data_IF_837565250187
#
_entry.id   IF_837565250187
#
_cell.length_a   1.000
_cell.length_b   1.000
_cell.length_c   1.000
_cell.angle_alpha   90.00
_cell.angle_beta   90.00
_cell.angle_gamma   90.00
#
_symmetry.space_group_name_H-M   'P 1'
#
loop_
_entity.id
_entity.type
_entity.pdbx_description
1 polymer ?
#
# COMPACT_ATOMS: atom_id res chain seq x y z
N UNK A 1 2.38 1.49 14.21
CA UNK A 1 2.50 1.97 12.74
C UNK A 1 3.07 1.77 11.86
N UNK A 2 2.56 1.36 10.70
CA UNK A 2 2.93 1.20 9.79
C UNK A 2 3.26 2.58 8.11
N UNK A 3 3.91 2.13 7.60
CA UNK A 3 3.66 2.89 6.48
C UNK A 3 3.87 2.25 4.79
N UNK A 4 3.20 2.71 4.22
CA UNK A 4 2.75 2.42 2.93
C UNK A 4 3.40 3.96 1.75
N UNK A 5 3.34 3.26 0.14
CA UNK A 5 3.07 3.89 -0.93
C UNK A 5 2.93 3.13 -1.74
N UNK A 6 2.23 3.90 -2.80
CA UNK A 6 1.87 3.01 -3.89
C UNK A 6 2.20 4.15 -5.16
N UNK A 7 2.68 3.41 -6.11
CA UNK A 7 2.93 4.73 -7.46
C UNK A 7 2.14 4.10 -8.73
N UNK A 8 1.40 5.37 -9.51
CA UNK A 8 0.39 5.32 -10.27
C UNK A 8 0.71 5.44 -11.80
N UNK A 9 0.28 4.82 -12.70
CA UNK A 9 0.46 4.98 -14.01
C UNK A 9 1.31 6.58 -15.06
N UNK A 10 1.09 7.42 -14.06
CA UNK A 10 1.56 8.72 -14.53
C UNK A 10 2.72 8.87 -13.68
N UNK A 11 3.04 7.80 -12.72
CA UNK A 11 4.65 8.13 -12.05
C UNK A 11 4.59 8.62 -10.63
N UNK A 12 2.92 9.45 -10.26
CA UNK A 12 2.48 9.74 -9.07
C UNK A 12 3.12 8.95 -8.08
N UNK A 13 3.12 9.54 -6.88
CA UNK A 13 3.91 8.26 -5.94
C UNK A 13 3.13 8.83 -4.65
N UNK A 14 1.94 8.35 -3.99
CA UNK A 14 0.98 8.32 -2.75
C UNK A 14 1.48 7.92 -1.69
N UNK A 15 1.95 8.56 -0.53
CA UNK A 15 2.42 7.84 0.77
C UNK A 15 1.53 7.90 1.94
N UNK A 16 1.25 6.96 2.75
CA UNK A 16 0.52 6.99 3.77
C UNK A 16 0.96 6.43 5.13
N UNK A 17 0.58 6.46 6.11
CA UNK A 17 0.89 5.79 7.54
C UNK A 17 -0.51 5.45 8.01
N UNK A 18 -0.70 4.51 8.92
CA UNK A 18 -1.80 4.07 9.14
C UNK A 18 -2.56 4.82 10.39
N UNK A 19 -3.32 5.16 10.18
CA UNK A 19 -4.40 5.54 11.31
C UNK A 19 -4.95 4.96 12.33
N UNK A 20 -5.03 5.00 13.33
CA UNK A 20 -5.73 4.31 14.78
C UNK A 20 -6.34 5.66 15.69
N UNK A 21 -7.76 5.76 15.43
CA UNK A 21 -8.32 6.34 15.91
C UNK A 21 -9.77 5.82 16.56
N UNK A 22 -10.27 6.51 17.69
CA UNK A 22 -11.26 5.28 18.22
C UNK A 22 -12.27 5.12 16.79
N UNK A 23 -12.65 5.98 15.91
CA UNK A 23 -14.03 6.00 15.08
C UNK A 23 -13.40 5.67 13.58
N UNK A 24 -12.26 5.86 13.32
CA UNK A 24 -11.46 5.57 12.24
C UNK A 24 -10.18 4.71 12.46
N UNK A 25 -10.04 3.21 11.62
CA UNK A 25 -8.91 2.73 11.89
C UNK A 25 -8.83 2.54 10.25
N UNK A 26 -7.54 2.80 9.82
CA UNK A 26 -7.27 2.34 8.14
C UNK A 26 -5.90 2.13 8.30
N UNK A 27 -5.24 0.63 7.55
CA UNK A 27 -3.74 0.68 7.22
C UNK A 27 -3.19 1.62 6.62
N UNK A 28 -1.65 1.78 6.60
CA UNK A 28 -1.14 2.69 5.18
C UNK A 28 -1.48 2.78 3.94
N UNK A 29 -1.91 0.78 3.56
CA UNK A 29 -1.79 0.43 2.34
C UNK A 29 -2.93 0.97 1.70
N UNK A 30 -4.29 0.60 2.35
CA UNK A 30 -5.75 0.99 2.26
C UNK A 30 -5.50 2.77 2.13
N UNK A 31 -4.94 3.25 3.24
CA UNK A 31 -4.58 4.96 2.69
C UNK A 31 -3.79 5.52 2.02
N UNK A 32 -3.21 4.97 1.18
CA UNK A 32 -2.04 5.19 0.19
C UNK A 32 -3.15 5.18 -1.18
N UNK A 33 -3.83 3.48 -1.54
CA UNK A 33 -4.60 3.90 -2.47
C UNK A 33 -5.67 4.22 -2.28
N UNK A 34 -6.16 4.71 -1.80
CA UNK A 34 -7.88 5.75 -1.44
C UNK A 34 -6.82 6.92 -1.99
N UNK A 35 -6.03 7.56 -1.51
CA UNK A 35 -5.66 8.84 -1.68
C UNK A 35 -4.99 8.88 -3.51
N UNK A 36 -4.81 7.11 -3.84
CA UNK A 36 -4.57 7.75 -4.89
C UNK A 36 -5.54 7.54 -6.75
N UNK A 37 -6.47 6.71 -5.66
CA UNK A 37 -7.73 6.62 -6.64
C UNK A 37 -8.87 7.54 -6.08
N UNK A 38 -8.60 8.86 -5.21
CA UNK A 38 -9.44 10.03 -5.02
C UNK A 38 -7.91 11.01 -6.24
N UNK A 39 -6.78 10.79 -6.26
CA UNK A 39 -6.68 11.83 -7.61
C UNK A 39 -6.60 11.49 -8.55
N UNK A 40 -7.39 10.70 -9.22
CA UNK A 40 -7.60 9.71 -10.24
C UNK A 40 -6.94 8.56 -10.93
N UNK A 41 -5.92 8.11 -10.16
CA UNK A 41 -5.03 6.89 -10.25
C UNK A 41 -5.95 5.78 -10.83
N UNK A 42 -5.80 5.37 -12.20
CA UNK A 42 -6.85 3.63 -12.44
C UNK A 42 -5.59 2.76 -12.60
N UNK A 43 -4.71 2.74 -12.59
CA UNK A 43 -3.95 1.17 -12.26
C UNK A 43 -2.37 1.74 -11.24
N UNK A 44 -1.89 0.73 -11.02
CA UNK A 44 -0.64 1.40 -10.13
C UNK A 44 0.29 0.27 -10.90
N UNK A 45 1.48 0.85 -10.75
CA UNK A 45 2.41 0.24 -11.34
C UNK A 45 3.33 -0.61 -10.02
N UNK A 46 3.37 -0.42 -8.67
CA UNK A 46 3.84 -1.05 -7.83
C UNK A 46 2.99 0.00 -6.38
N UNK A 47 3.10 -1.21 -5.66
CA UNK A 47 3.46 -0.75 -3.63
C UNK A 47 4.09 -1.14 -3.09
N UNK A 48 4.54 -0.18 -1.98
CA UNK A 48 5.43 -0.95 -1.18
C UNK A 48 4.85 -0.74 0.48
N UNK A 49 5.04 -1.80 1.67
CA UNK A 49 4.51 -1.58 2.80
C UNK A 49 5.95 -1.76 3.28
N UNK A 50 5.66 -1.33 4.41
CA UNK A 50 7.05 -0.99 5.79
C UNK A 50 6.37 -1.52 7.15
N UNK A 51 6.33 -2.35 7.72
CA UNK A 51 6.10 -2.90 8.64
C UNK A 51 6.80 -4.03 9.86
N UNK A 52 6.41 -4.26 10.82
CA UNK A 52 6.94 -5.23 11.57
C UNK A 52 5.98 -6.21 11.79
N UNK A 53 5.14 -6.25 10.94
CA UNK A 53 4.07 -7.36 10.70
C UNK A 53 4.02 -8.70 10.28
N UNK A 54 4.21 -9.78 10.03
CA UNK A 54 4.68 -10.93 9.21
C UNK A 54 3.53 -11.12 8.42
N UNK A 55 2.32 -10.21 8.10
CA UNK A 55 1.55 -10.63 7.26
C UNK A 55 0.79 -9.06 6.20
N UNK A 56 0.60 -9.20 5.47
CA UNK A 56 0.18 -8.20 4.75
C UNK A 56 -1.48 -8.02 5.24
N UNK A 57 -1.67 -6.64 4.86
CA UNK A 57 -3.50 -6.55 5.81
C UNK A 57 -4.23 -6.91 4.10
N UNK A 58 -5.11 -7.56 4.10
CA UNK A 58 -5.85 -8.75 3.17
C UNK A 58 -6.93 -7.61 2.46
N UNK A 59 -7.33 -6.04 3.43
CA UNK A 59 -8.23 -5.59 2.17
C UNK A 59 -7.25 -4.27 1.63
N UNK A 60 -6.03 -4.05 2.02
CA UNK A 60 -5.44 -2.84 0.92
C UNK A 60 -4.55 -4.12 0.18
N UNK A 61 -4.10 -5.00 0.22
CA UNK A 61 -3.84 -5.95 -0.92
C UNK A 61 -4.74 -5.97 -1.79
N UNK A 62 -6.21 -6.49 -1.13
CA UNK A 62 -7.57 -6.17 -2.41
C UNK A 62 -7.55 -5.15 -3.35
N UNK A 63 -7.09 -4.05 -2.59
CA UNK A 63 -7.70 -2.55 -3.09
C UNK A 63 -6.41 -1.99 -4.11
N UNK A 64 -5.05 -2.75 -4.36
CA UNK A 64 -4.46 -3.05 -5.19
C UNK A 64 -4.55 -3.92 -5.93
N UNK A 65 -5.21 -4.44 -5.92
CA UNK A 65 -5.80 -5.48 -6.52
C UNK A 65 -7.27 -5.44 -7.72
N UNK A 66 -7.69 -4.58 -7.11
CA UNK A 66 -9.01 -3.84 -8.02
C UNK A 66 -8.40 -2.64 -8.96
N UNK A 67 -6.70 -2.29 -8.85
CA UNK A 67 -6.54 -0.80 -9.97
C UNK A 67 -6.09 -2.04 -10.61
N UNK A 68 -4.82 -3.25 -10.14
CA UNK A 68 -4.02 -3.40 -10.63
C UNK A 68 -3.61 -5.33 -10.42
N UNK A 69 -4.10 -6.07 -11.51
CA UNK A 69 -4.21 -7.85 -10.78
C UNK A 69 -2.47 -8.07 -10.86
N UNK A 70 -1.97 -7.49 -11.42
CA UNK A 70 -0.18 -7.91 -11.32
C UNK A 70 0.78 -6.77 -10.86
N UNK A 71 0.35 -5.75 -10.18
CA UNK A 71 1.53 -4.34 -8.91
C UNK A 71 2.25 -5.25 -7.70
N UNK A 72 3.32 -5.39 -8.58
CA UNK A 72 4.22 -6.18 -7.26
C UNK A 72 3.80 -5.28 -5.95
N UNK A 73 3.70 -5.58 -4.34
CA UNK A 73 3.87 -5.17 -3.22
C UNK A 73 5.13 -5.40 -2.66
N UNK A 74 5.89 -4.57 -2.71
CA UNK A 74 7.26 -4.90 -1.94
C UNK A 74 6.98 -4.48 -0.40
N UNK A 75 7.64 -5.66 0.43
CA UNK A 75 7.44 -5.97 2.35
C UNK A 75 8.60 -5.30 2.73
N UNK A 76 8.49 -4.71 3.31
CA UNK A 76 10.16 -3.80 3.78
C UNK A 76 9.60 -4.20 5.29
N UNK A 77 11.00 -4.49 6.43
CA UNK A 77 11.16 -4.32 7.59
C UNK A 77 11.57 -2.87 7.89
N UNK A 78 11.32 -2.16 8.86
CA UNK A 78 11.32 -0.46 9.56
C UNK A 78 13.15 -0.43 9.27
N UNK A 79 13.90 -1.26 9.14
CA UNK A 79 15.57 -0.31 8.97
C UNK A 79 15.75 -0.50 6.90
N UNK A 80 14.41 -0.59 6.80
CA UNK A 80 15.17 -1.07 4.87
C UNK A 80 15.37 -2.58 4.18
N UNK A 81 15.14 -3.05 5.29
CA UNK A 81 15.82 -4.58 4.76
C UNK A 81 13.95 -5.00 3.84
N UNK A 82 13.80 -5.61 2.77
CA UNK A 82 12.85 -6.06 1.72
C UNK A 82 12.87 -7.42 2.25
N UNK A 83 11.86 -7.80 2.59
CA UNK A 83 11.13 -9.04 3.06
C UNK A 83 10.75 -10.06 2.04
N UNK A 84 10.29 -9.33 1.25
CA UNK A 84 9.88 -10.39 0.24
C UNK A 84 8.95 -9.10 -1.08
N UNK A 85 8.23 -9.84 -1.80
CA UNK A 85 7.20 -9.02 -3.00
C UNK A 85 5.84 -10.12 -2.68
N UNK A 86 4.79 -9.45 -2.92
CA UNK A 86 3.58 -10.04 -3.19
C UNK A 86 3.16 -9.78 -4.49
N UNK A 87 3.20 -10.96 -5.56
CA UNK A 87 2.64 -10.32 -6.91
C UNK A 87 1.70 -10.89 -7.93
N UNK A 88 0.82 -12.30 -6.50
CA UNK A 88 -0.37 -12.28 -6.73
C UNK A 88 -1.61 -12.31 -5.22
#
# INVERSE_FOLDING_TARGET
VEGAAVRDQDGRTYAAASVALPSLTITALQLAVASAVAAGATRLEAAVVVTEASTLDGAGHAAVRDLSADAPIHVAAPDGTVLGTVVE
#
